data_IF_707243005568
#
_entry.id   IF_707243005568
#
_cell.length_a   1.000
_cell.length_b   1.000
_cell.length_c   1.000
_cell.angle_alpha   90.00
_cell.angle_beta   90.00
_cell.angle_gamma   90.00
#
_symmetry.space_group_name_H-M   'P 1'
#
loop_
_entity.id
_entity.type
_entity.pdbx_description
1 polymer ?
#
# COMPACT_ATOMS: atom_id res chain seq x y z
N UNK A 1 -4.84 57.45 1.36
CA UNK A 1 -3.92 56.19 2.44
C UNK A 1 -3.13 56.11 1.59
N UNK A 2 -2.04 56.02 1.97
CA UNK A 2 -0.71 55.20 2.18
C UNK A 2 -0.61 53.81 1.62
N UNK A 3 -1.40 53.16 1.01
CA UNK A 3 -0.94 51.66 1.34
C UNK A 3 0.54 50.45 1.20
N UNK A 4 1.29 51.85 0.70
CA UNK A 4 2.75 51.00 0.16
C UNK A 4 3.82 51.11 1.20
N UNK A 5 3.35 51.53 2.57
CA UNK A 5 4.40 51.61 3.38
C UNK A 5 4.39 50.79 4.77
N UNK A 6 3.60 49.59 4.13
CA UNK A 6 3.36 48.54 5.25
C UNK A 6 4.52 47.70 5.56
N UNK A 7 5.00 47.07 6.35
CA UNK A 7 6.04 45.87 7.01
C UNK A 7 6.11 45.13 6.02
N UNK A 8 6.42 43.71 5.97
CA UNK A 8 5.82 42.51 5.46
C UNK A 8 4.95 41.57 6.78
N UNK A 9 5.43 41.93 8.01
CA UNK A 9 4.62 41.30 8.92
C UNK A 9 3.14 41.64 8.85
N UNK A 10 2.85 42.83 8.53
CA UNK A 10 1.37 43.74 8.14
C UNK A 10 0.80 42.83 7.40
N UNK A 11 1.83 43.23 5.97
CA UNK A 11 0.92 42.55 4.71
C UNK A 11 0.92 41.09 4.72
N UNK A 12 1.73 39.99 5.39
CA UNK A 12 1.00 38.70 5.55
C UNK A 12 0.27 38.34 6.51
N UNK A 13 0.09 39.37 7.72
CA UNK A 13 -1.56 39.43 8.19
C UNK A 13 -2.38 39.90 7.59
N UNK A 14 -2.47 40.76 6.99
CA UNK A 14 -3.35 41.10 5.96
C UNK A 14 -4.14 40.21 4.91
N UNK A 15 -2.89 39.03 4.77
CA UNK A 15 -3.05 38.40 3.35
C UNK A 15 -4.11 36.91 4.10
N UNK A 16 -3.02 36.78 5.55
CA UNK A 16 -3.66 35.47 6.46
C UNK A 16 -5.39 36.09 6.43
N UNK A 17 -5.69 37.20 7.25
CA UNK A 17 -6.42 37.92 7.50
C UNK A 17 -7.83 37.82 6.47
N UNK A 18 -7.51 38.25 5.23
CA UNK A 18 -8.43 38.32 4.18
C UNK A 18 -8.41 36.50 3.28
N UNK A 19 -7.52 35.84 3.50
CA UNK A 19 -7.36 34.16 2.68
C UNK A 19 -7.58 33.33 3.91
N UNK A 20 -7.56 33.02 5.18
CA UNK A 20 -7.00 32.34 6.20
C UNK A 20 -8.80 31.95 6.46
N UNK A 21 -9.42 32.16 5.21
CA UNK A 21 -10.70 31.49 5.26
C UNK A 21 -11.05 30.12 6.14
N UNK A 22 -11.72 29.74 7.41
CA UNK A 22 -11.73 28.69 8.26
C UNK A 22 -12.39 27.97 7.23
N UNK A 23 -13.31 27.65 6.35
CA UNK A 23 -13.30 26.66 5.03
C UNK A 23 -11.83 26.36 4.43
N UNK A 24 -11.12 27.02 4.11
CA UNK A 24 -9.44 26.54 3.85
C UNK A 24 -8.98 25.66 4.58
N UNK A 25 -8.74 26.06 5.51
CA UNK A 25 -8.18 24.96 6.81
C UNK A 25 -8.88 24.10 6.60
N UNK A 26 -10.04 24.07 7.10
CA UNK A 26 -10.94 22.98 7.02
C UNK A 26 -10.71 21.78 5.95
N UNK A 27 -10.95 22.82 4.85
CA UNK A 27 -10.30 21.48 3.43
C UNK A 27 -9.26 21.13 3.62
N UNK A 28 -8.46 21.54 3.51
CA UNK A 28 -6.42 21.24 4.35
C UNK A 28 -6.51 20.13 5.07
N UNK A 29 -6.80 20.35 6.29
CA UNK A 29 -7.01 19.65 7.19
C UNK A 29 -7.85 18.54 6.87
N UNK A 30 -9.60 17.97 6.81
CA UNK A 30 -9.97 16.84 5.82
C UNK A 30 -8.85 16.44 4.82
N UNK A 31 -8.52 17.16 3.83
CA UNK A 31 -7.55 16.51 2.60
C UNK A 31 -6.49 15.74 3.18
N UNK A 32 -5.65 16.01 4.32
CA UNK A 32 -4.73 15.75 4.96
C UNK A 32 -5.41 14.57 5.83
N UNK A 33 -6.34 13.96 6.37
CA UNK A 33 -6.91 13.65 7.06
C UNK A 33 -7.39 12.15 6.18
N UNK A 34 -8.14 12.73 5.71
CA UNK A 34 -8.27 11.20 4.63
C UNK A 34 -7.56 10.77 3.69
N UNK A 35 -6.21 11.40 3.60
CA UNK A 35 -4.89 11.01 2.60
C UNK A 35 -4.33 9.85 3.45
N UNK A 36 -4.88 8.79 3.18
CA UNK A 36 -3.81 7.32 3.44
C UNK A 36 -3.43 6.82 2.20
N UNK A 37 -2.40 6.42 2.80
CA UNK A 37 -1.17 6.19 1.75
C UNK A 37 -1.16 4.88 1.14
N UNK A 38 -1.60 5.48 -0.29
CA UNK A 38 -1.53 3.96 -1.28
C UNK A 38 -0.31 2.72 -1.89
N UNK A 39 0.19 2.62 -2.03
CA UNK A 39 1.28 1.72 -2.37
C UNK A 39 1.24 1.42 -4.20
N UNK A 40 -0.31 0.95 -4.18
CA UNK A 40 -0.64 0.95 -6.01
C UNK A 40 -0.92 2.03 -6.59
N UNK A 41 -1.37 3.14 -6.00
CA UNK A 41 -1.64 4.09 -6.89
C UNK A 41 -0.52 5.58 -6.27
N UNK A 42 -0.16 5.68 -5.30
CA UNK A 42 0.63 6.90 -5.10
C UNK A 42 2.33 6.48 -4.91
N UNK A 43 2.62 7.30 -5.48
CA UNK A 43 4.22 7.39 -5.46
C UNK A 43 4.59 8.03 -4.29
N UNK A 44 6.06 7.74 -3.47
CA UNK A 44 6.24 7.99 -2.03
C UNK A 44 6.50 9.10 -1.98
N UNK A 45 7.27 9.92 -3.04
CA UNK A 45 7.94 10.96 -3.46
C UNK A 45 6.85 12.30 -3.33
N UNK A 46 6.15 12.46 -4.49
CA UNK A 46 4.99 13.09 -4.28
C UNK A 46 4.28 13.39 -3.34
N UNK A 47 3.99 11.83 -3.27
CA UNK A 47 2.52 11.81 -2.27
C UNK A 47 3.53 12.48 -0.90
N UNK A 48 4.51 12.08 -0.43
CA UNK A 48 5.34 12.63 1.29
C UNK A 48 5.39 13.99 0.63
N UNK A 49 5.90 14.40 -0.32
CA UNK A 49 5.54 16.00 -0.33
C UNK A 49 4.22 16.82 -0.04
N UNK A 50 3.40 16.44 -0.89
CA UNK A 50 2.30 16.69 -1.06
C UNK A 50 1.48 16.89 1.03
N UNK A 51 1.52 15.99 1.47
CA UNK A 51 1.01 16.10 2.87
C UNK A 51 2.07 17.21 3.83
N UNK A 52 3.31 16.69 3.36
CA UNK A 52 4.33 18.26 3.82
C UNK A 52 3.88 19.60 3.69
N UNK A 53 3.26 19.66 2.09
CA UNK A 53 2.77 20.91 2.13
C UNK A 53 1.42 21.38 2.67
N UNK A 54 0.61 20.28 3.08
CA UNK A 54 -0.80 20.74 3.71
C UNK A 54 -0.26 20.77 5.24
N UNK A 55 0.49 20.11 5.47
CA UNK A 55 0.82 20.51 7.24
C UNK A 55 1.69 21.58 7.59
N UNK A 56 2.42 22.09 6.79
CA UNK A 56 3.12 23.29 7.03
C UNK A 56 2.59 24.45 6.99
N UNK A 57 1.60 24.34 5.93
CA UNK A 57 0.80 25.44 5.73
C UNK A 57 -0.66 25.74 6.86
N UNK A 58 -1.13 24.42 7.21
CA UNK A 58 -1.70 24.48 8.85
C UNK A 58 -1.04 24.73 9.68
N UNK A 59 0.15 23.71 9.96
CA UNK A 59 0.79 24.35 11.23
C UNK A 59 2.65 25.18 10.92
N UNK A 60 2.74 26.54 10.86
CA UNK A 60 3.67 26.57 10.67
C UNK A 60 4.62 26.78 12.14
N UNK A 61 4.33 26.38 13.05
CA UNK A 61 5.04 26.54 14.03
C UNK A 61 5.93 25.05 14.42
N UNK A 62 5.29 24.27 14.03
CA UNK A 62 5.63 22.56 13.45
C UNK A 62 7.25 22.35 13.52
N UNK A 63 7.59 21.20 14.02
CA UNK A 63 9.16 20.91 13.31
C UNK A 63 8.91 20.12 12.78
N UNK A 64 10.35 20.22 11.20
CA UNK A 64 9.97 19.25 10.34
C UNK A 64 9.86 17.76 10.50
N UNK A 65 11.23 17.44 11.63
CA UNK A 65 10.95 15.97 11.93
C UNK A 65 9.47 15.85 12.92
N UNK A 66 8.44 16.39 12.76
CA UNK A 66 7.28 16.44 13.59
C UNK A 66 6.18 16.03 13.02
N UNK A 67 6.23 16.89 11.66
CA UNK A 67 5.68 17.00 10.39
C UNK A 67 6.17 15.31 9.36
N UNK A 68 7.22 15.28 9.85
CA UNK A 68 7.50 13.68 8.73
C UNK A 68 6.73 12.54 9.55
N UNK A 69 6.90 13.17 11.55
CA UNK A 69 5.81 11.90 11.96
C UNK A 69 4.58 11.50 11.52
N UNK A 70 3.88 12.95 11.57
CA UNK A 70 2.85 13.12 11.66
C UNK A 70 2.28 12.34 9.91
N UNK A 71 2.95 12.77 9.21
CA UNK A 71 2.81 11.79 7.46
C UNK A 71 3.21 10.51 7.30
N UNK A 72 4.04 10.06 8.43
CA UNK A 72 4.02 8.52 8.64
C UNK A 72 3.07 7.82 8.84
N UNK A 73 2.24 8.53 10.60
CA UNK A 73 0.40 8.07 10.48
C UNK A 73 0.08 7.58 9.42
N UNK A 74 0.14 8.00 8.64
CA UNK A 74 -0.93 7.97 7.57
C UNK A 74 -0.21 6.82 6.20
N UNK A 75 0.81 6.40 6.68
CA UNK A 75 0.99 5.27 6.03
C UNK A 75 1.02 3.44 6.53
N UNK A 76 -0.09 3.55 7.85
CA UNK A 76 -0.23 2.18 7.81
C UNK A 76 0.52 1.84 9.04
N UNK A 77 0.43 1.22 10.10
CA UNK A 77 1.15 0.66 10.68
C UNK A 77 2.45 0.26 10.35
N UNK A 78 2.09 -0.78 10.05
CA UNK A 78 3.73 -2.05 9.23
C UNK A 78 5.15 -1.10 8.91
N UNK A 79 4.29 -0.32 7.59
CA UNK A 79 4.40 0.78 6.68
C UNK A 79 5.48 1.61 7.62
N UNK A 80 4.87 2.46 8.66
CA UNK A 80 5.04 3.56 9.64
C UNK A 80 6.17 3.08 10.42
N UNK A 81 6.16 1.72 10.81
CA UNK A 81 6.69 1.02 11.81
C UNK A 81 8.02 0.79 11.26
N UNK A 82 8.02 0.07 9.90
CA UNK A 82 9.01 -0.27 9.37
C UNK A 82 10.35 1.08 9.04
N UNK A 83 9.39 2.04 8.28
CA UNK A 83 10.50 3.38 8.16
C UNK A 83 11.08 4.03 9.51
N UNK A 84 10.24 3.45 10.61
CA UNK A 84 10.48 4.69 11.93
C UNK A 84 12.21 3.29 12.29
N UNK A 85 12.29 1.98 12.47
CA UNK A 85 13.44 1.64 12.94
C UNK A 85 14.48 1.74 11.73
N UNK A 86 14.52 2.33 10.53
CA UNK A 86 15.49 2.41 9.63
C UNK A 86 16.36 3.99 10.11
N UNK A 87 15.41 4.88 10.68
CA UNK A 87 15.19 6.28 11.10
C UNK A 87 15.62 6.47 12.12
N UNK A 88 17.17 6.74 12.53
CA UNK A 88 17.46 6.88 13.50
C UNK A 88 17.35 8.47 13.71
N UNK A 89 16.62 9.08 14.83
CA UNK A 89 16.41 10.50 15.04
C UNK A 89 17.24 11.64 15.48
N UNK A 90 17.76 12.76 14.95
CA UNK A 90 16.94 13.46 13.97
C UNK A 90 17.57 13.13 12.54
N UNK A 91 16.14 12.74 11.94
CA UNK A 91 16.23 12.23 10.58
C UNK A 91 15.56 13.42 9.55
N UNK A 92 16.04 13.48 8.18
CA UNK A 92 15.63 14.61 7.51
C UNK A 92 14.71 13.66 6.62
N UNK A 93 13.77 14.51 6.33
CA UNK A 93 12.69 14.95 5.32
C UNK A 93 13.04 13.52 4.30
N UNK A 94 14.32 13.98 3.38
CA UNK A 94 14.78 12.79 2.53
C UNK A 94 15.02 11.77 2.87
N UNK A 95 15.27 11.17 3.92
CA UNK A 95 16.02 9.63 4.46
C UNK A 95 15.09 9.27 4.73
N UNK A 96 13.87 10.13 4.96
CA UNK A 96 12.33 9.06 5.64
C UNK A 96 11.49 8.63 3.79
N UNK A 97 11.90 9.83 2.85
CA UNK A 97 11.27 9.43 1.56
C UNK A 97 12.11 8.14 1.09
N UNK A 98 13.51 8.34 1.45
CA UNK A 98 14.57 7.07 0.55
C UNK A 98 13.97 5.77 1.32
N UNK A 99 14.11 5.65 2.80
CA UNK A 99 13.68 4.57 3.22
C UNK A 99 12.01 3.84 3.18
N UNK A 100 11.42 5.21 2.96
CA UNK A 100 10.27 4.73 2.48
C UNK A 100 9.78 3.57 1.01
N UNK A 101 10.85 4.34 0.35
CA UNK A 101 11.05 4.06 -1.03
C UNK A 101 12.06 3.14 -1.15
N UNK A 102 12.96 2.79 -0.39
CA UNK A 102 13.55 1.26 -0.39
C UNK A 102 12.38 0.04 0.40
N UNK A 103 12.07 0.31 1.30
CA UNK A 103 10.98 -0.68 1.66
C UNK A 103 9.64 -1.28 0.98
N UNK A 104 9.41 -0.24 -0.11
CA UNK A 104 8.11 -0.05 -0.99
C UNK A 104 9.06 -1.01 -2.32
N UNK A 105 10.15 -0.37 -2.74
CA UNK A 105 11.11 -1.56 -3.88
C UNK A 105 11.10 -3.14 -3.79
N UNK A 106 11.35 -3.30 -1.99
CA UNK A 106 12.09 -4.95 -1.37
C UNK A 106 11.21 -5.41 -1.11
N UNK A 107 10.10 -4.81 -0.39
CA UNK A 107 9.02 -5.48 0.44
C UNK A 107 7.70 -5.37 -0.07
N UNK A 108 7.04 -6.09 0.24
CA UNK A 108 5.26 -6.38 0.24
C UNK A 108 4.68 -5.29 1.06
N UNK A 109 5.04 -4.81 2.06
CA UNK A 109 5.07 -4.39 2.96
C UNK A 109 3.67 -3.37 2.78
N UNK A 110 2.36 -3.40 3.27
CA UNK A 110 1.60 -2.66 3.39
C UNK A 110 0.42 -2.56 1.84
N UNK A 111 1.02 -3.87 0.92
CA UNK A 111 -0.56 -4.08 0.20
C UNK A 111 -1.28 -4.85 0.32
N UNK A 112 -2.64 -3.64 0.09
CA UNK A 112 -4.10 -4.07 0.32
C UNK A 112 -3.71 -5.43 -0.50
N UNK A 113 -4.07 -6.88 -0.38
CA UNK A 113 -5.05 -7.57 -1.08
C UNK A 113 -6.20 -7.71 -0.73
N UNK A 114 -6.68 -7.40 -2.31
CA UNK A 114 -8.09 -7.14 -2.21
C UNK A 114 -8.34 -8.50 -2.44
N UNK A 115 -9.14 -8.82 -1.42
CA UNK A 115 -10.07 -10.35 -2.02
C UNK A 115 -10.40 -9.80 -3.05
N UNK A 116 -10.31 -10.79 -3.91
CA UNK A 116 -10.81 -10.87 -5.03
C UNK A 116 -12.43 -11.71 -4.63
N UNK A 117 -13.13 -10.77 -4.48
CA UNK A 117 -14.83 -11.05 -4.78
C UNK A 117 -15.25 -11.72 -6.03
N UNK A 118 -15.04 -12.56 -6.41
CA UNK A 118 -15.44 -13.27 -7.26
C UNK A 118 -16.93 -12.73 -7.67
N UNK A 119 -17.67 -11.89 -7.62
CA UNK A 119 -18.93 -11.16 -8.51
C UNK A 119 -19.20 -12.48 -9.25
N UNK A 120 -20.42 -13.25 -8.71
CA UNK A 120 -20.74 -14.17 -9.61
C UNK A 120 -22.23 -13.35 -9.62
N UNK A 121 -21.98 -12.68 -10.95
CA UNK A 121 -22.38 -11.74 -12.07
C UNK A 121 -24.00 -13.03 -12.90
N UNK A 122 -25.59 -12.34 -11.50
CA UNK A 122 -26.45 -13.37 -12.06
C UNK A 122 -26.71 -13.13 -13.77
N UNK A 123 -26.27 -14.04 -14.36
CA UNK A 123 -26.98 -14.00 -15.87
C UNK A 123 -28.07 -14.87 -15.91
N UNK A 124 -29.08 -13.72 -16.36
CA UNK A 124 -30.65 -14.39 -16.11
C UNK A 124 -30.20 -15.97 -17.40
N UNK A 125 -31.08 -17.07 -16.89
CA UNK A 125 -31.48 -18.40 -17.08
C UNK A 125 -31.92 -18.10 -18.87
N UNK A 126 -30.83 -18.88 -19.61
CA UNK A 126 -31.35 -19.51 -20.97
C UNK A 126 -30.74 -20.82 -20.72
N UNK A 127 -31.74 -22.06 -21.06
CA UNK A 127 -31.19 -23.26 -21.15
C UNK A 127 -30.46 -22.87 -22.51
N UNK A 128 -29.06 -24.19 -21.67
CA UNK A 128 -28.10 -24.59 -23.02
C UNK A 128 -27.50 -25.90 -21.92
N UNK A 129 -27.31 -26.94 -23.04
CA UNK A 129 -27.17 -28.15 -22.81
C UNK A 129 -25.66 -28.29 -21.79
N UNK A 130 -25.82 -29.14 -21.19
CA UNK A 130 -24.74 -30.09 -20.33
C UNK A 130 -23.46 -30.48 -21.00
N UNK A 131 -22.82 -29.37 -21.06
CA UNK A 131 -21.18 -29.88 -21.30
C UNK A 131 -19.91 -29.76 -19.96
N UNK A 132 -20.48 -30.87 -19.51
CA UNK A 132 -19.45 -30.85 -18.21
C UNK A 132 -18.13 -31.00 -18.36
N UNK A 133 -16.94 -30.11 -17.91
CA UNK A 133 -15.72 -30.55 -18.55
C UNK A 133 -15.65 -31.61 -17.52
N UNK A 134 -15.23 -32.75 -18.03
CA UNK A 134 -15.17 -33.95 -17.07
C UNK A 134 -13.80 -33.87 -16.68
N UNK A 135 -13.21 -33.59 -15.06
CA UNK A 135 -12.46 -33.70 -14.46
C UNK A 135 -11.23 -34.68 -14.53
N UNK A 136 -10.25 -34.31 -15.04
CA UNK A 136 -9.06 -35.21 -14.87
C UNK A 136 -9.10 -36.49 -14.24
N UNK A 137 -9.65 -37.70 -14.26
CA UNK A 137 -9.14 -38.74 -12.74
C UNK A 137 -7.69 -38.57 -12.94
N UNK A 138 -7.52 -38.65 -11.38
CA UNK A 138 -6.34 -38.19 -11.03
C UNK A 138 -5.55 -39.48 -10.10
N UNK A 139 -4.73 -40.20 -11.29
CA UNK A 139 -4.37 -41.56 -10.58
C UNK A 139 -3.08 -41.48 -10.15
N UNK A 140 -2.96 -42.46 -8.58
CA UNK A 140 -1.81 -42.34 -8.21
C UNK A 140 -0.49 -42.41 -8.97
N UNK A 141 0.43 -41.96 -8.58
CA UNK A 141 2.00 -42.27 -9.47
C UNK A 141 2.41 -43.16 -8.69
N UNK A 142 2.35 -44.00 -7.24
CA UNK A 142 2.67 -44.86 -6.78
C UNK A 142 2.44 -46.60 -6.97
N UNK A 143 0.82 -46.60 -7.26
CA UNK A 143 0.76 -47.85 -7.40
C UNK A 143 -0.67 -47.67 -8.87
N UNK A 144 -0.86 -46.78 -9.57
CA UNK A 144 -1.13 -46.48 -10.54
C UNK A 144 -2.85 -46.20 -10.55
N UNK A 145 -3.26 -46.38 -9.44
CA UNK A 145 -5.11 -47.03 -9.04
C UNK A 145 -5.77 -45.10 -8.86
N UNK A 146 -6.91 -44.81 -9.23
CA UNK A 146 -7.53 -44.03 -9.05
C UNK A 146 -8.57 -43.46 -7.68
N UNK A 147 -8.08 -45.08 -6.71
CA UNK A 147 -8.94 -44.89 -5.07
C UNK A 147 -8.12 -43.76 -4.38
N UNK A 148 -6.55 -43.55 -4.64
CA UNK A 148 -5.81 -42.77 -3.58
C UNK A 148 -4.85 -41.99 -4.23
N UNK A 149 -4.44 -40.98 -3.73
CA UNK A 149 -3.27 -40.39 -3.96
C UNK A 149 -2.16 -40.57 -3.30
N UNK A 150 -0.46 -40.39 -4.19
CA UNK A 150 0.55 -40.88 -3.70
C UNK A 150 1.05 -41.00 -2.63
N UNK A 151 0.61 -39.57 -1.77
CA UNK A 151 0.80 -39.53 -0.34
C UNK A 151 0.26 -40.24 0.74
N UNK A 152 -1.46 -40.93 0.33
CA UNK A 152 -2.64 -41.61 1.13
C UNK A 152 -1.68 -43.29 0.75
N UNK A 153 -0.71 -43.82 -0.46
CA UNK A 153 -0.59 -44.96 -0.75
C UNK A 153 0.42 -45.80 -0.06
N UNK A 154 -0.34 -47.00 0.63
CA UNK A 154 0.09 -47.73 1.18
C UNK A 154 1.34 -48.97 0.53
N UNK A 155 0.96 -48.69 -0.82
CA UNK A 155 1.89 -49.73 -1.71
C UNK A 155 3.48 -48.94 -1.74
N UNK A 156 4.54 -49.69 -1.47
CA UNK A 156 5.62 -49.63 -1.90
C UNK A 156 6.33 -49.77 -3.25
N UNK A 157 6.80 -48.31 -3.54
CA UNK A 157 7.50 -48.15 -4.99
C UNK A 157 8.28 -49.21 -5.76
N UNK A 158 7.91 -49.33 -6.87
CA UNK A 158 9.02 -50.11 -7.40
C UNK A 158 10.10 -49.65 -8.08
N UNK A 159 11.07 -50.13 -7.49
CA UNK A 159 12.73 -49.18 -8.36
C UNK A 159 12.90 -49.98 -9.46
N UNK A 160 12.84 -50.09 -11.10
CA UNK A 160 13.44 -50.56 -11.82
C UNK A 160 14.83 -50.86 -11.82
N UNK A 161 15.36 -51.94 -11.63
CA UNK A 161 16.78 -52.76 -12.18
C UNK A 161 17.15 -52.07 -13.12
N UNK A 162 18.67 -51.06 -13.15
CA UNK A 162 19.28 -50.88 -13.95
C UNK A 162 20.24 -51.85 -14.80
N UNK A 163 19.64 -52.04 -16.31
CA UNK A 163 20.25 -52.36 -17.37
C UNK A 163 21.66 -52.95 -17.20
N UNK A 164 22.48 -52.72 -17.03
CA UNK A 164 23.84 -53.00 -17.15
C UNK A 164 24.55 -53.34 -18.40
N UNK A 165 24.49 -52.05 -19.66
CA UNK A 165 25.18 -52.12 -20.82
C UNK A 165 26.53 -53.01 -20.96
N UNK A 166 26.93 -53.90 -21.80
CA UNK A 166 28.34 -54.49 -21.68
C UNK A 166 28.23 -53.97 -23.25
#
# INVERSE_FOLDING_TARGET
>A
MDYGKHDWSWWKYQVITKWENNSWRFKMENAFESAIFNLEKDKPLTWFFKQKDRLSALHTDMSDTMINVQILRKCGRELEHAIKSRCVEPCSTEYYINAMKDIISRTRIGKIWTKITIESKIISKVPRQDRRPEKPILKCHKCGRTSNLANTCTKKTKINEVQVIE
#
